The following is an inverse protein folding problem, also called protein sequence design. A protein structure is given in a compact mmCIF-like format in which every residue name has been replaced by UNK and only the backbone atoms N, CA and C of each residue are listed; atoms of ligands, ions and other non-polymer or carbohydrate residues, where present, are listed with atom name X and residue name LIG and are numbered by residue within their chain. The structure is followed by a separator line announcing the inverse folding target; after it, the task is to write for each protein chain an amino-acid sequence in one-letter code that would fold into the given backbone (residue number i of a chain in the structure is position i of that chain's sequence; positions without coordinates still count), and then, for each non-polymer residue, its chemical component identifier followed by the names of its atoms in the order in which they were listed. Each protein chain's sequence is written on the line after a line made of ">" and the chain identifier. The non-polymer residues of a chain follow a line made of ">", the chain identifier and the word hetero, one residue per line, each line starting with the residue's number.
data_IF_555556248332
#
_entry.id   IF_555556248332
#
_cell.length_a   1.000
_cell.length_b   1.000
_cell.length_c   1.000
_cell.angle_alpha   90.00
_cell.angle_beta   90.00
_cell.angle_gamma   90.00
#
_symmetry.space_group_name_H-M   'P 1'
#
loop_
_entity.id
_entity.type
_entity.pdbx_description
1 polymer ?
#
# COMPACT_ATOMS: atom_id res chain seq x y z
N UNK A 1 -2.37 32.86 12.47
CA UNK A 1 -2.23 31.41 11.99
C UNK A 1 -2.79 30.83 11.15
N UNK A 2 -1.95 29.99 10.12
CA UNK A 2 -2.73 29.46 8.71
C UNK A 2 -3.06 27.79 9.20
N UNK A 3 -4.21 27.36 9.60
CA UNK A 3 -4.14 25.31 9.55
C UNK A 3 -3.40 25.04 8.04
N UNK A 4 -3.20 23.65 8.49
CA UNK A 4 -3.04 22.67 7.33
C UNK A 4 -3.41 21.66 7.05
N UNK A 5 -4.09 20.98 5.94
CA UNK A 5 -5.26 19.90 6.06
C UNK A 5 -4.27 18.89 5.43
N UNK A 6 -4.16 17.71 6.01
CA UNK A 6 -3.30 16.83 5.09
C UNK A 6 -4.60 15.77 5.27
N UNK A 7 -4.83 15.30 3.82
CA UNK A 7 -6.02 13.86 3.72
C UNK A 7 -5.12 12.99 3.23
N UNK A 8 -4.89 11.39 3.80
CA UNK A 8 -4.26 10.22 3.84
C UNK A 8 -5.76 9.49 3.52
N UNK A 9 -4.96 8.08 2.17
CA UNK A 9 -6.22 7.45 1.88
C UNK A 9 -5.52 5.96 2.08
N UNK A 10 -6.04 5.12 2.75
CA UNK A 10 -5.66 3.81 3.01
C UNK A 10 -5.73 3.23 1.84
N UNK A 11 -5.46 2.86 1.03
CA UNK A 11 -5.78 2.62 -0.58
C UNK A 11 -5.15 0.75 -0.58
N UNK A 12 -6.10 -0.06 -0.08
CA UNK A 12 -5.56 -1.81 0.32
C UNK A 12 -6.22 -2.41 -0.51
N UNK A 13 -5.95 -3.78 -0.59
CA UNK A 13 -7.06 -4.85 -0.66
C UNK A 13 -8.29 -4.89 -0.35
N UNK A 14 -9.02 -5.72 -1.23
CA UNK A 14 -10.52 -5.79 -0.80
C UNK A 14 -10.27 -7.20 0.51
N UNK A 15 -10.73 -7.13 1.98
CA UNK A 15 -10.64 -7.88 2.30
C UNK A 15 -11.82 -7.82 3.47
N UNK A 16 -11.82 -9.09 3.73
CA UNK A 16 -13.67 -9.66 5.26
C UNK A 16 -12.97 -8.69 7.19
N UNK A 17 -13.47 -7.76 7.57
CA UNK A 17 -12.90 -7.43 8.81
C UNK A 17 -13.22 -8.68 9.91
N UNK A 18 -14.22 -9.33 9.69
CA UNK A 18 -15.22 -10.74 10.38
C UNK A 18 -14.39 -11.72 10.07
N UNK A 19 -13.35 -11.31 8.91
CA UNK A 19 -12.69 -13.11 8.67
C UNK A 19 -11.45 -12.90 8.89
N UNK A 20 -10.84 -14.63 9.73
CA UNK A 20 -8.95 -14.47 9.25
C UNK A 20 -8.63 -14.15 8.44
N UNK A 21 -7.55 -13.41 8.25
CA UNK A 21 -6.82 -12.62 6.81
C UNK A 21 -6.23 -13.46 5.90
N UNK A 22 -5.90 -13.20 5.20
CA UNK A 22 -5.62 -14.23 3.96
C UNK A 22 -4.77 -13.92 2.92
N UNK A 23 -3.80 -14.90 2.23
CA UNK A 23 -3.21 -13.92 1.22
C UNK A 23 -3.87 -14.52 -0.37
N UNK A 24 -4.71 -14.95 0.20
CA UNK A 24 -5.86 -15.09 -1.22
C UNK A 24 -6.73 -13.99 -1.19
N UNK A 25 -7.27 -13.23 -0.29
CA UNK A 25 -7.62 -11.86 -0.42
C UNK A 25 -6.93 -10.45 -0.70
N UNK A 26 -6.77 -10.71 -1.89
CA UNK A 26 -6.04 -9.44 -2.58
C UNK A 26 -6.88 -8.87 -4.19
N UNK A 27 -7.94 -9.00 -4.13
CA UNK A 27 -8.88 -8.19 -4.91
C UNK A 27 -8.90 -6.38 -4.53
N UNK A 28 -8.56 -6.11 -5.93
CA UNK A 28 -8.38 -4.37 -5.65
C UNK A 28 -9.84 -4.44 -6.77
N UNK A 29 -10.43 -4.44 -7.23
CA UNK A 29 -12.08 -4.18 -7.83
C UNK A 29 -12.24 -2.75 -7.99
N UNK A 30 -12.36 -2.00 -6.45
CA UNK A 30 -12.39 -0.77 -5.98
C UNK A 30 -11.37 0.40 -6.40
N UNK A 31 -10.40 -0.41 -7.28
CA UNK A 31 -9.50 0.77 -7.52
C UNK A 31 -10.29 1.32 -8.85
N UNK A 32 -11.16 0.63 -9.45
CA UNK A 32 -11.36 1.15 -10.87
C UNK A 32 -13.09 2.51 -10.49
N UNK A 33 -12.89 2.53 -9.10
CA UNK A 33 -13.69 3.87 -8.73
C UNK A 33 -12.76 5.26 -8.10
N UNK A 34 -11.77 5.07 -8.24
CA UNK A 34 -10.83 6.23 -7.47
C UNK A 34 -10.84 7.06 -8.30
N UNK A 35 -11.26 7.31 -9.41
CA UNK A 35 -10.88 8.29 -10.55
C UNK A 35 -11.92 9.11 -10.22
N UNK A 36 -13.26 8.71 -9.79
CA UNK A 36 -14.56 9.65 -9.69
C UNK A 36 -13.97 10.17 -7.70
N UNK A 37 -13.17 9.40 -7.28
CA UNK A 37 -12.91 10.43 -5.81
C UNK A 37 -11.77 11.44 -5.76
N UNK A 38 -10.74 10.73 -6.61
CA UNK A 38 -9.90 11.96 -7.43
C UNK A 38 -10.54 13.16 -7.79
N UNK A 39 -11.37 13.34 -8.77
CA UNK A 39 -12.04 14.47 -9.13
C UNK A 39 -12.53 15.16 -8.31
N UNK A 40 -12.86 14.52 -6.77
CA UNK A 40 -14.00 15.54 -5.72
C UNK A 40 -12.58 15.69 -5.19
N UNK A 41 -11.56 15.26 -5.10
CA UNK A 41 -10.14 16.01 -4.40
C UNK A 41 -9.46 17.47 -5.40
N UNK A 42 -9.79 17.08 -6.55
CA UNK A 42 -9.31 18.06 -7.70
C UNK A 42 -10.47 19.24 -7.92
N UNK A 43 -11.47 19.53 -7.20
CA UNK A 43 -12.69 19.93 -7.53
C UNK A 43 -12.76 20.76 -6.09
N UNK A 44 -11.96 20.39 -4.93
CA UNK A 44 -11.85 21.11 -3.80
C UNK A 44 -10.59 21.52 -3.55
N UNK A 45 -9.52 21.58 -4.56
CA UNK A 45 -8.43 21.86 -4.79
C UNK A 45 -7.22 20.73 -3.57
N UNK A 46 -8.25 20.04 -3.26
CA UNK A 46 -7.20 18.90 -2.15
C UNK A 46 -6.45 18.52 -3.09
N UNK A 47 -5.03 17.91 -2.54
CA UNK A 47 -4.14 16.63 -2.96
C UNK A 47 -3.85 15.41 -1.88
N UNK A 48 -4.52 14.32 -1.70
CA UNK A 48 -4.44 13.69 -1.58
C UNK A 48 -3.00 12.67 -1.31
N UNK A 49 -2.74 12.33 -0.34
CA UNK A 49 -1.97 11.34 -0.13
C UNK A 49 -2.34 9.26 -0.44
N UNK A 50 -2.71 8.89 -1.56
CA UNK A 50 -2.61 7.36 -1.46
C UNK A 50 -1.77 6.83 -0.79
N UNK A 51 -1.97 5.67 0.21
CA UNK A 51 -1.06 5.02 1.08
C UNK A 51 -1.19 3.62 0.43
N UNK A 52 -0.64 3.00 -0.01
CA UNK A 52 -0.85 1.38 -0.96
C UNK A 52 -0.32 0.47 -0.74
N UNK A 53 -1.19 -0.32 -0.51
CA UNK A 53 -0.17 -2.10 -0.30
C UNK A 53 0.51 -2.79 -1.67
N UNK A 54 0.83 -3.61 -1.32
CA UNK A 54 0.92 -4.71 -2.65
C UNK A 54 0.36 -4.87 -3.55
N UNK A 55 -1.15 -5.65 -2.99
CA UNK A 55 -2.09 -5.84 -4.80
C UNK A 55 -2.15 -4.62 -5.15
N UNK A 56 -2.26 -3.49 -4.68
CA UNK A 56 -2.73 -2.12 -5.27
C UNK A 56 -1.58 -1.89 -5.92
N UNK A 57 -0.13 -1.74 -5.23
CA UNK A 57 0.78 -1.34 -5.95
C UNK A 57 1.25 -2.09 -7.08
N UNK A 58 0.62 -3.43 -7.58
CA UNK A 58 1.37 -4.39 -8.47
C UNK A 58 0.44 -4.45 -8.87
N UNK A 59 -1.17 -4.75 -9.25
CA UNK A 59 -2.16 -4.72 -10.02
C UNK A 59 -2.54 -3.78 -11.02
N UNK A 60 -2.56 -4.40 -12.37
CA UNK A 60 -2.62 -3.66 -13.70
C UNK A 60 -3.29 -1.96 -13.55
N UNK A 61 -4.40 -2.46 -13.31
CA UNK A 61 -5.42 -1.45 -12.85
C UNK A 61 -5.04 -0.19 -11.69
N UNK A 62 -4.84 -0.42 -10.69
CA UNK A 62 -4.31 0.14 -9.73
C UNK A 62 -3.53 0.76 -10.06
N UNK A 63 -2.39 0.56 -10.48
CA UNK A 63 -0.89 0.96 -10.34
C UNK A 63 -1.63 2.08 -11.78
N UNK A 64 -2.36 1.68 -12.64
CA UNK A 64 -2.30 2.51 -13.99
C UNK A 64 -3.72 3.96 -13.50
N UNK A 65 -4.42 3.69 -12.48
CA UNK A 65 -5.15 4.25 -12.15
C UNK A 65 -4.39 5.95 -11.28
N UNK A 66 -3.60 5.12 -10.53
CA UNK A 66 -2.72 5.86 -9.23
C UNK A 66 -1.67 6.72 -10.06
N UNK A 67 -0.61 5.85 -11.14
CA UNK A 67 0.20 6.27 -11.84
C UNK A 67 -0.20 7.41 -12.94
N UNK A 68 -1.67 7.61 -13.03
CA UNK A 68 -2.09 8.81 -13.58
C UNK A 68 -2.01 9.92 -12.96
N UNK A 69 -2.73 9.98 -11.67
CA UNK A 69 -3.17 10.81 -11.00
C UNK A 69 -1.57 11.40 -10.46
N UNK A 70 -0.56 10.66 -9.85
CA UNK A 70 0.69 10.96 -9.68
C UNK A 70 1.68 11.40 -10.53
N UNK A 71 1.65 11.06 -12.27
CA UNK A 71 2.46 11.51 -13.45
C UNK A 71 1.50 13.29 -13.76
N UNK A 72 0.27 13.78 -12.82
CA UNK A 72 -0.15 14.62 -13.02
C UNK A 72 0.35 15.72 -11.85
N UNK A 73 0.57 15.05 -10.78
CA UNK A 73 0.44 16.00 -9.55
C UNK A 73 -0.51 16.21 -8.91
N UNK A 74 -1.46 15.41 -8.85
CA UNK A 74 -2.64 15.53 -8.25
C UNK A 74 -2.74 14.68 -7.26
N UNK A 75 -1.86 13.94 -6.89
CA UNK A 75 -1.45 13.04 -5.67
C UNK A 75 -0.34 12.66 -5.11
N UNK A 76 -0.33 12.42 -3.83
CA UNK A 76 1.26 11.48 -3.55
C UNK A 76 0.64 10.30 -3.28
N UNK A 77 1.73 9.38 -3.67
CA UNK A 77 1.79 7.82 -3.18
C UNK A 77 2.70 7.40 -2.04
N UNK A 78 2.02 6.97 -1.04
CA UNK A 78 2.66 6.22 0.15
C UNK A 78 2.42 5.03 -0.05
N UNK A 79 3.50 3.95 1.18
CA UNK A 79 3.12 2.92 1.38
C UNK A 79 2.51 2.44 2.83
N UNK A 80 1.61 1.46 1.88
CA UNK A 80 0.98 0.83 3.18
C UNK A 80 1.08 -0.54 3.42
N UNK A 81 0.89 -1.50 4.57
CA UNK A 81 1.82 -2.44 4.61
C UNK A 81 0.56 -3.47 5.43
N UNK A 82 0.39 -4.39 4.71
CA UNK A 82 -0.13 -5.75 4.51
C UNK A 82 0.61 -6.61 4.88
N UNK A 83 1.09 -6.92 5.80
CA UNK A 83 2.56 -8.44 5.98
C UNK A 83 1.76 -9.44 4.56
N UNK A 84 -0.03 -10.42 5.53
CA UNK A 84 -0.76 -11.64 4.91
C UNK A 84 -0.62 -11.88 2.75
N UNK A 85 -0.50 -10.52 2.76
CA UNK A 85 -0.54 -9.89 1.29
C UNK A 85 0.35 -9.98 0.21
N UNK A 86 1.99 -9.88 1.07
CA UNK A 86 3.34 -9.29 0.81
C UNK A 86 3.52 -10.77 0.22
N UNK A 87 3.89 -11.13 -0.61
CA UNK A 87 4.31 -12.88 -1.61
C UNK A 87 5.95 -12.79 -0.67
N UNK A 88 6.62 -12.11 -0.21
CA UNK A 88 7.83 -11.60 0.22
C UNK A 88 8.11 -12.39 2.13
N UNK A 89 7.02 -12.44 2.52
CA UNK A 89 7.03 -13.18 3.71
C UNK A 89 6.20 -13.99 4.14
N UNK A 90 7.29 -15.20 4.51
CA UNK A 90 6.74 -16.13 4.49
C UNK A 90 6.46 -16.82 6.24
N UNK A 91 6.21 -15.54 7.03
CA UNK A 91 5.87 -16.22 8.65
C UNK A 91 4.63 -16.33 8.63
N UNK A 92 4.28 -17.54 9.52
CA UNK A 92 3.21 -17.99 10.01
C UNK A 92 2.23 -16.71 10.54
N UNK A 93 1.16 -16.41 9.67
CA UNK A 93 0.20 -15.71 10.23
C UNK A 93 -0.30 -15.79 11.44
N UNK A 94 0.02 -15.33 12.63
CA UNK A 94 -0.20 -15.42 13.80
C UNK A 94 -1.89 -14.79 13.92
N UNK A 95 -2.92 -15.43 14.75
CA UNK A 95 -4.05 -15.01 14.96
C UNK A 95 -4.27 -13.70 15.48
N UNK A 96 -3.36 -13.04 16.22
CA UNK A 96 -3.11 -11.79 16.72
C UNK A 96 -2.45 -10.88 16.09
N UNK A 97 -1.99 -11.32 14.59
CA UNK A 97 -1.78 -10.62 13.44
C UNK A 97 -2.54 -10.07 12.82
N UNK A 98 -3.71 -10.45 12.58
CA UNK A 98 -5.12 -10.14 12.47
C UNK A 98 -5.63 -9.07 13.12
N UNK A 99 -5.26 -8.64 14.30
CA UNK A 99 -5.87 -7.40 15.29
C UNK A 99 -5.01 -6.39 15.82
N UNK A 100 -5.64 -5.46 14.76
CA UNK A 100 -5.15 -3.54 15.16
C UNK A 100 -5.06 -3.73 16.55
N UNK A 101 -4.97 -4.86 17.50
CA UNK A 101 -5.51 -4.59 19.13
C UNK A 101 -4.44 -3.74 20.24
N UNK A 102 -3.59 -3.62 19.23
CA UNK A 102 -1.98 -3.10 20.10
C UNK A 102 -1.15 -2.21 19.25
N UNK A 103 -1.70 -1.26 19.00
CA UNK A 103 -0.89 0.15 18.18
C UNK A 103 0.15 0.28 18.02
N UNK A 104 0.92 -0.21 19.25
CA UNK A 104 1.93 0.54 19.30
C UNK A 104 3.34 -0.89 18.97
N UNK A 105 2.45 -2.17 18.73
CA UNK A 105 3.16 -3.55 18.37
C UNK A 105 3.05 -3.68 17.10
N UNK A 106 2.12 -3.45 16.66
CA UNK A 106 1.38 -3.35 15.19
C UNK A 106 2.09 -2.67 14.61
N UNK A 107 1.99 -1.34 14.84
CA UNK A 107 3.09 -0.40 14.32
C UNK A 107 4.70 -0.32 14.21
N UNK A 108 5.11 -1.33 15.17
CA UNK A 108 6.72 -1.71 15.22
C UNK A 108 6.71 -2.78 14.45
N UNK A 109 5.39 -4.03 14.25
CA UNK A 109 6.06 -5.01 13.40
C UNK A 109 5.38 -4.49 12.31
N UNK A 110 5.20 -3.51 11.83
CA UNK A 110 4.60 -2.79 10.09
C UNK A 110 6.41 -2.19 9.97
N UNK A 111 6.47 -1.34 10.69
CA UNK A 111 8.03 -0.17 10.67
C UNK A 111 9.29 -1.45 10.37
N UNK A 112 9.17 -2.63 11.00
CA UNK A 112 10.29 -3.47 11.27
C UNK A 112 10.16 -4.56 9.73
N UNK A 113 9.23 -4.87 9.77
CA UNK A 113 8.64 -5.72 8.22
C UNK A 113 8.48 -4.86 6.87
N UNK A 114 8.87 -3.30 6.71
CA UNK A 114 8.93 -2.26 6.02
C UNK A 114 10.14 -2.09 5.69
N UNK A 115 11.10 -2.40 6.97
CA UNK A 115 12.14 -2.03 6.75
C UNK A 115 13.59 -3.37 6.43
N UNK A 116 13.01 -4.09 6.74
CA UNK A 116 13.25 -5.72 6.24
C UNK A 116 12.81 -5.58 4.74
N UNK A 117 11.80 -5.64 4.24
CA UNK A 117 11.58 -5.77 3.02
C UNK A 117 12.22 -4.74 1.97
N UNK A 118 12.08 -3.38 2.53
CA UNK A 118 12.71 -2.31 1.57
C UNK A 118 14.42 -2.64 1.25
N UNK A 119 15.16 -3.40 2.02
CA UNK A 119 16.16 -3.40 2.26
C UNK A 119 16.94 -4.98 1.67
N UNK A 120 15.95 -5.86 1.29
CA UNK A 120 15.89 -7.06 0.62
C UNK A 120 15.56 -7.14 -0.49
N UNK A 121 13.85 -5.91 -0.80
CA UNK A 121 13.91 -5.79 -2.05
C UNK A 121 15.34 -4.56 -2.86
N UNK A 122 15.73 -3.95 -2.00
CA UNK A 122 16.99 -3.31 -2.46
C UNK A 122 17.57 -4.21 -2.81
N UNK A 123 18.93 -5.63 -2.06
CA UNK A 123 19.37 -6.38 -2.37
C UNK A 123 19.13 -7.28 -3.51
N UNK A 124 17.94 -7.19 -3.94
CA UNK A 124 17.50 -8.40 -4.97
C UNK A 124 17.28 -7.48 -6.35
N UNK A 125 17.18 -6.17 -6.13
CA UNK A 125 17.79 -5.13 -7.19
C UNK A 125 18.60 -5.29 -7.82
N UNK A 126 19.97 -4.97 -6.62
CA UNK A 126 21.05 -4.81 -7.33
C UNK A 126 21.38 -6.55 -7.85
N UNK A 127 21.10 -7.28 -6.95
CA UNK A 127 21.43 -8.89 -7.79
C UNK A 127 21.00 -9.14 -9.06
N UNK A 128 19.57 -8.42 -9.36
CA UNK A 128 18.94 -8.45 -10.48
C UNK A 128 19.39 -7.53 -11.61
N UNK A 129 20.31 -6.59 -11.61
CA UNK A 129 20.88 -5.76 -11.82
C UNK A 129 22.55 -6.34 -12.23
N UNK A 130 22.83 -7.14 -11.41
CA UNK A 130 24.08 -7.76 -11.59
C UNK A 130 24.13 -8.44 -12.71
N UNK A 131 23.08 -9.63 -12.52
CA UNK A 131 22.69 -10.45 -13.69
C UNK A 131 22.62 -10.19 -14.64
N UNK A 132 21.57 -8.89 -15.40
CA UNK A 132 21.69 -8.15 -16.63
C UNK A 132 22.88 -7.61 -17.50
N UNK A 133 24.24 -7.30 -16.16
CA UNK A 133 25.14 -7.24 -16.80
C UNK A 133 26.55 -7.96 -17.23
N UNK A 134 25.90 -9.29 -17.41
CA UNK A 134 26.50 -10.28 -17.76
C UNK A 134 25.99 -10.98 -19.20
#
# INVERSE_FOLDING_TARGET
>A
MSATLLVTIDTEEEFDWDAPVSPENNSVGHASHLPRLQELFEEEGVRPTYVVDYPIATTDVSARVLGQFARRGACEIGAHLHPWVIPLIEEPIEPRDSYLYNLPQSLHLAMGSYLVCSEELQAKRSEDQAARTV
#
